data_IF_810595120110
#
_entry.id   IF_810595120110
#
_cell.length_a   1.000
_cell.length_b   1.000
_cell.length_c   1.000
_cell.angle_alpha   90.00
_cell.angle_beta   90.00
_cell.angle_gamma   90.00
#
_symmetry.space_group_name_H-M   'P 1'
#
loop_
_entity.id
_entity.type
_entity.pdbx_description
1 polymer ?
#
# COMPACT_ATOMS: atom_id res chain seq x y z
N UNK A 1 0.59 -9.18 -12.38
CA UNK A 1 -0.32 -9.06 -11.12
C UNK A 1 0.66 -8.24 -10.07
N UNK A 2 0.07 -7.29 -9.27
CA UNK A 2 0.44 -6.52 -8.70
C UNK A 2 1.29 -7.36 -7.61
N UNK A 3 2.60 -7.05 -7.55
CA UNK A 3 3.59 -7.79 -6.36
C UNK A 3 2.76 -6.89 -5.28
N UNK A 4 2.44 -7.56 -4.59
CA UNK A 4 2.18 -7.59 -2.81
C UNK A 4 3.04 -7.05 -2.16
N UNK A 5 3.26 -5.37 -2.17
CA UNK A 5 3.99 -4.78 -1.23
C UNK A 5 4.44 -4.58 0.06
N UNK A 6 5.04 -4.57 0.99
CA UNK A 6 5.13 -4.59 2.36
C UNK A 6 5.12 -3.43 2.87
N UNK A 7 4.32 -3.27 4.31
CA UNK A 7 4.64 -1.77 4.70
C UNK A 7 5.72 -1.83 5.33
N UNK A 8 6.56 -0.70 5.20
CA UNK A 8 7.80 -0.66 5.71
C UNK A 8 8.14 -0.74 7.32
N UNK A 9 6.62 -0.18 7.99
CA UNK A 9 6.42 0.23 9.41
C UNK A 9 6.52 -1.85 10.38
N UNK A 10 5.71 -2.08 9.67
CA UNK A 10 5.18 -2.89 10.16
C UNK A 10 5.77 -4.71 9.55
N UNK A 11 5.72 -4.47 8.56
CA UNK A 11 6.21 -5.35 7.53
C UNK A 11 5.40 -6.12 7.05
N UNK A 12 4.19 -6.23 7.10
CA UNK A 12 2.89 -6.83 6.72
C UNK A 12 2.51 -6.97 5.77
N UNK A 13 2.11 -7.77 4.67
CA UNK A 13 1.51 -7.27 3.28
C UNK A 13 0.56 -6.23 3.22
N UNK A 14 0.36 -5.13 2.44
CA UNK A 14 -0.11 -3.77 1.79
C UNK A 14 -1.45 -4.30 1.39
N UNK A 15 -2.40 -3.78 1.21
CA UNK A 15 -3.66 -4.22 0.17
C UNK A 15 -3.83 -3.36 -0.77
N UNK A 16 -3.78 -3.59 -1.92
CA UNK A 16 -4.12 -2.42 -3.14
C UNK A 16 -5.30 -2.09 -3.03
N UNK A 17 -5.11 -0.75 -2.94
CA UNK A 17 -6.15 0.41 -2.68
C UNK A 17 -6.86 0.71 -3.65
N UNK A 18 -6.21 1.15 -4.52
CA UNK A 18 -6.83 1.47 -6.00
C UNK A 18 -5.58 1.17 -6.99
N UNK A 19 -5.99 0.71 -8.30
CA UNK A 19 -4.98 0.56 -9.77
C UNK A 19 -5.97 1.19 -10.76
N UNK A 20 -5.42 2.14 -11.10
CA UNK A 20 -5.10 2.86 -12.28
C UNK A 20 -4.36 2.06 -13.44
N UNK A 21 -4.91 1.34 -14.48
CA UNK A 21 -4.21 0.81 -15.34
C UNK A 21 -4.08 1.84 -16.76
N UNK A 22 -3.18 1.84 -17.23
CA UNK A 22 -2.21 2.36 -18.47
C UNK A 22 -1.65 1.18 -20.03
N UNK A 23 -1.28 2.14 -20.65
CA UNK A 23 -0.88 1.48 -21.64
C UNK A 23 0.32 0.75 -21.38
N UNK A 24 1.41 1.93 -20.11
CA UNK A 24 2.57 1.45 -20.20
C UNK A 24 2.50 1.09 -18.88
N UNK A 25 1.61 0.15 -18.31
CA UNK A 25 2.15 0.39 -17.07
C UNK A 25 0.84 0.69 -16.09
N UNK A 26 0.49 0.29 -14.60
CA UNK A 26 -0.34 0.69 -13.81
C UNK A 26 0.18 1.31 -12.70
N UNK A 27 -0.76 2.55 -12.14
CA UNK A 27 -0.40 3.02 -11.07
C UNK A 27 -1.50 2.22 -10.16
N UNK A 28 -0.50 1.65 -9.10
CA UNK A 28 -0.96 0.94 -8.35
C UNK A 28 -1.17 1.47 -6.65
N UNK A 29 -1.80 2.00 -5.65
CA UNK A 29 -1.98 2.60 -4.60
C UNK A 29 -2.10 1.38 -3.55
N UNK A 30 -1.02 1.25 -2.72
CA UNK A 30 -1.08 0.24 -1.78
C UNK A 30 -1.19 0.93 -0.69
N UNK A 31 -2.21 0.02 0.17
CA UNK A 31 -2.45 0.64 1.86
C UNK A 31 -2.09 -0.35 2.70
N UNK A 32 -1.38 -0.03 3.88
CA UNK A 32 -1.37 -0.46 4.88
C UNK A 32 -2.87 -0.85 5.73
N UNK A 33 -3.73 -1.94 5.63
CA UNK A 33 -4.78 -2.05 6.92
C UNK A 33 -4.29 -2.85 8.17
N UNK A 34 -3.09 -3.20 8.39
CA UNK A 34 -2.89 -3.69 9.27
C UNK A 34 -3.57 -2.87 10.66
N UNK A 35 -3.98 -3.01 11.39
CA UNK A 35 -4.69 -2.40 12.85
C UNK A 35 -3.58 -2.64 13.88
N UNK A 36 -2.87 -3.29 13.98
CA UNK A 36 -1.60 -4.01 14.56
C UNK A 36 -0.01 -3.22 14.28
N UNK A 37 -0.46 -2.12 13.24
CA UNK A 37 1.05 -1.20 12.44
C UNK A 37 1.18 -0.39 13.80
N UNK A 38 2.70 -0.37 13.94
CA UNK A 38 2.73 0.52 15.21
C UNK A 38 2.33 1.81 14.92
N UNK A 39 2.62 2.27 13.04
CA UNK A 39 2.26 3.43 13.13
C UNK A 39 0.73 3.96 13.20
N UNK A 40 -0.23 2.87 13.47
CA UNK A 40 -1.27 3.33 13.36
C UNK A 40 -1.94 3.45 14.84
N UNK A 41 -1.04 2.79 15.49
CA UNK A 41 -1.42 2.82 16.89
C UNK A 41 -1.06 4.38 17.50
N UNK A 42 0.04 4.70 17.28
CA UNK A 42 0.99 6.37 17.00
C UNK A 42 0.46 7.44 16.92
N UNK A 43 -0.13 7.57 15.48
CA UNK A 43 -0.79 8.56 14.64
C UNK A 43 -2.86 8.65 15.01
N UNK A 44 -2.95 7.39 15.78
CA UNK A 44 -4.52 7.44 15.50
C UNK A 44 -5.20 7.77 14.54
N UNK A 45 -4.58 7.41 13.38
CA UNK A 45 -5.28 7.94 11.95
C UNK A 45 -5.51 6.23 11.77
N UNK A 46 -6.79 5.78 11.14
CA UNK A 46 -7.24 4.93 9.96
C UNK A 46 -6.27 5.23 8.99
N UNK A 47 -5.22 4.26 8.35
CA UNK A 47 -4.29 4.05 7.22
C UNK A 47 -3.72 5.11 6.44
N UNK A 48 -2.94 5.49 7.54
CA UNK A 48 -1.41 6.17 6.73
C UNK A 48 -1.22 6.03 6.06
N UNK A 49 0.12 4.80 5.85
CA UNK A 49 1.03 4.31 4.67
C UNK A 49 0.06 3.68 3.82
N UNK A 50 -0.02 5.25 2.63
CA UNK A 50 -0.29 4.80 1.61
C UNK A 50 1.19 4.80 0.40
N UNK A 51 1.23 4.17 -0.13
CA UNK A 51 2.60 4.16 -1.43
C UNK A 51 1.56 4.24 -2.80
N UNK A 52 2.36 5.28 -3.36
CA UNK A 52 1.92 5.17 -4.85
C UNK A 52 2.59 4.43 -5.73
N UNK A 53 2.60 4.07 -6.27
CA UNK A 53 3.79 3.31 -6.97
C UNK A 53 3.65 2.56 -8.50
N UNK A 54 4.44 3.11 -9.74
CA UNK A 54 3.97 2.66 -11.13
C UNK A 54 4.45 1.08 -11.30
N UNK A 55 3.92 -0.16 -11.40
CA UNK A 55 4.35 -1.10 -11.99
C UNK A 55 4.24 -1.49 -13.42
N UNK A 56 5.50 -0.71 -13.92
CA UNK A 56 5.77 -1.55 -15.84
C UNK A 56 4.88 -3.13 -16.19
N UNK A 57 4.56 -3.20 -17.65
CA UNK A 57 4.28 -4.34 -17.42
C UNK A 57 4.99 -5.78 -17.64
#
# INVERSE_FOLDING_TARGET
>A
MAKGRSCQVCRQRMSVKSEQRQPMGSWIVYECRNPACKNWIDSGQRYRFGEKVFEDK
#
